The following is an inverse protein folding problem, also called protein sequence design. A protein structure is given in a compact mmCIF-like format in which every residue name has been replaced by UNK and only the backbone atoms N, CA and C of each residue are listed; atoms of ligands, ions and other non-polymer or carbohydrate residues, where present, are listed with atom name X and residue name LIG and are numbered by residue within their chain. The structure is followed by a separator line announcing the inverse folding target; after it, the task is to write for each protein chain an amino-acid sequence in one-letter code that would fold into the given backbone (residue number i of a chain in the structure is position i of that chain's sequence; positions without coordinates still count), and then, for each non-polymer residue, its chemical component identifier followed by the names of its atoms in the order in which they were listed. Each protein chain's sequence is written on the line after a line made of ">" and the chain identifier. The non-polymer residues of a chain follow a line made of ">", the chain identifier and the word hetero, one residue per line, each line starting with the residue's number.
data_IF_054340399441
#
_entry.id   IF_054340399441
#
_cell.length_a   1.000
_cell.length_b   1.000
_cell.length_c   1.000
_cell.angle_alpha   90.00
_cell.angle_beta   90.00
_cell.angle_gamma   90.00
#
_symmetry.space_group_name_H-M   'P 1'
#
loop_
_entity.id
_entity.type
_entity.pdbx_description
1 polymer ?
#
# COMPACT_ATOMS: atom_id res chain seq x y z
N UNK A 1 -13.39 -35.10 -23.38
CA UNK A 1 -12.64 -35.03 -22.68
C UNK A 1 -11.80 -34.05 -23.17
N UNK A 2 -11.38 -33.29 -24.00
CA UNK A 2 -10.59 -31.99 -24.37
C UNK A 2 -10.87 -30.50 -24.03
N UNK A 3 -12.50 -31.03 -23.70
CA UNK A 3 -13.14 -29.50 -23.74
C UNK A 3 -13.66 -29.76 -22.40
N UNK A 4 -13.66 -30.31 -21.32
CA UNK A 4 -13.72 -30.25 -20.04
C UNK A 4 -12.09 -29.94 -19.00
N UNK A 5 -11.22 -30.78 -19.86
CA UNK A 5 -9.61 -30.02 -19.74
C UNK A 5 -9.20 -28.45 -20.02
N UNK A 6 -10.33 -28.60 -21.16
CA UNK A 6 -9.92 -27.08 -21.36
C UNK A 6 -10.98 -25.73 -20.20
N UNK A 7 -11.85 -26.15 -20.12
CA UNK A 7 -13.03 -25.09 -18.89
C UNK A 7 -11.95 -25.71 -17.63
N UNK A 8 -11.17 -26.73 -17.11
CA UNK A 8 -10.76 -26.88 -15.53
C UNK A 8 -9.39 -25.93 -15.45
N UNK A 9 -8.44 -25.64 -16.88
CA UNK A 9 -7.30 -24.77 -16.44
C UNK A 9 -7.74 -23.49 -16.84
N UNK A 10 -8.79 -23.13 -17.40
CA UNK A 10 -9.18 -21.72 -17.82
C UNK A 10 -8.48 -20.66 -16.30
N UNK A 11 -9.20 -21.13 -15.45
CA UNK A 11 -8.89 -20.26 -13.55
C UNK A 11 -7.27 -19.96 -13.39
N UNK A 12 -7.02 -20.95 -13.50
CA UNK A 12 -5.67 -21.17 -12.93
C UNK A 12 -4.41 -20.21 -14.30
N UNK A 13 -4.81 -19.45 -15.71
CA UNK A 13 -4.48 -18.97 -16.07
C UNK A 13 -4.54 -17.56 -15.73
N UNK A 14 -5.37 -17.01 -14.84
CA UNK A 14 -6.12 -15.46 -14.49
C UNK A 14 -5.61 -15.37 -13.20
N UNK A 15 -4.89 -16.23 -12.61
CA UNK A 15 -3.62 -15.43 -11.30
C UNK A 15 -2.71 -15.33 -11.94
N UNK A 16 -2.25 -15.39 -12.80
CA UNK A 16 -1.18 -15.01 -13.60
C UNK A 16 -0.90 -13.64 -14.02
N UNK A 17 -2.31 -12.92 -14.30
CA UNK A 17 -3.07 -11.52 -14.33
C UNK A 17 -2.47 -10.55 -12.71
N UNK A 18 -2.49 -11.42 -12.22
CA UNK A 18 -2.51 -10.37 -10.47
C UNK A 18 -1.13 -9.63 -10.59
N UNK A 19 -1.11 -8.58 -9.98
CA UNK A 19 -0.38 -7.43 -10.02
C UNK A 19 0.80 -7.85 -9.37
N UNK A 20 1.99 -8.34 -9.11
CA UNK A 20 3.23 -8.62 -9.03
C UNK A 20 3.43 -7.56 -7.59
N UNK A 21 3.91 -7.85 -6.50
CA UNK A 21 3.93 -7.01 -5.23
C UNK A 21 4.63 -5.79 -5.55
N UNK A 22 5.52 -5.99 -6.12
CA UNK A 22 6.45 -5.03 -6.50
C UNK A 22 5.96 -3.67 -8.27
N UNK A 23 5.21 -3.85 -8.54
CA UNK A 23 4.94 -3.12 -9.54
C UNK A 23 3.87 -1.49 -8.89
N UNK A 24 4.46 -0.28 -9.38
CA UNK A 24 4.25 0.59 -8.61
C UNK A 24 2.37 1.01 -8.86
N UNK A 25 1.94 0.75 -7.49
CA UNK A 25 0.14 1.05 -6.96
C UNK A 25 -0.02 2.51 -7.50
N UNK A 26 -1.03 2.99 -7.15
CA UNK A 26 -1.55 4.61 -7.35
C UNK A 26 -0.97 5.10 -6.42
N UNK A 27 -0.53 6.39 -6.87
CA UNK A 27 0.63 7.30 -5.74
C UNK A 27 1.95 6.83 -6.33
N UNK A 28 1.87 6.08 -7.16
CA UNK A 28 3.35 6.13 -7.76
C UNK A 28 4.69 4.81 -7.11
N UNK A 29 3.99 4.49 -5.86
CA UNK A 29 4.52 3.68 -4.82
C UNK A 29 4.22 2.16 -4.44
N UNK A 30 5.06 1.15 -4.23
CA UNK A 30 5.34 -0.05 -4.69
C UNK A 30 4.85 -0.38 -2.85
N UNK A 31 3.57 -1.37 -2.77
CA UNK A 31 2.97 -1.50 -1.25
C UNK A 31 4.63 -2.31 -0.56
N UNK A 32 5.40 -1.94 -0.91
CA UNK A 32 6.81 -2.29 0.52
C UNK A 32 6.69 -0.44 0.89
N UNK A 33 7.05 0.33 0.01
CA UNK A 33 6.86 1.58 -0.08
C UNK A 33 5.55 2.12 1.26
N UNK A 34 5.01 2.10 0.81
CA UNK A 34 3.15 2.31 1.39
C UNK A 34 3.23 2.06 2.59
N UNK A 35 3.66 0.87 3.07
CA UNK A 35 3.54 -0.15 4.18
C UNK A 35 4.80 0.79 5.07
N UNK A 36 5.97 1.56 4.94
CA UNK A 36 7.19 1.91 5.51
C UNK A 36 6.41 3.44 5.73
N UNK A 37 5.74 3.94 5.03
CA UNK A 37 5.18 5.34 4.96
C UNK A 37 3.91 5.68 6.18
N UNK A 38 3.69 4.65 6.11
CA UNK A 38 2.33 4.07 7.63
C UNK A 38 3.10 3.99 8.65
N UNK A 39 3.83 3.43 8.96
CA UNK A 39 4.82 2.84 9.85
C UNK A 39 5.68 4.30 10.47
N UNK A 40 5.81 5.16 9.82
CA UNK A 40 6.43 6.23 10.05
C UNK A 40 5.52 7.30 10.82
N UNK A 41 4.45 7.45 9.65
CA UNK A 41 2.54 8.09 10.13
C UNK A 41 2.54 7.94 11.63
N UNK A 42 2.44 6.43 11.68
CA UNK A 42 2.39 5.76 13.51
C UNK A 42 3.38 6.54 14.56
N UNK A 43 4.49 6.34 14.04
CA UNK A 43 5.80 7.02 14.97
C UNK A 43 4.74 8.38 15.23
N UNK A 44 4.96 9.17 14.20
CA UNK A 44 4.29 10.64 14.59
C UNK A 44 2.88 10.51 15.45
N UNK A 45 2.15 10.23 15.09
CA UNK A 45 0.86 10.18 15.77
C UNK A 45 1.31 9.61 17.68
N UNK A 46 1.50 8.82 17.40
CA UNK A 46 2.22 8.38 18.86
C UNK A 46 2.76 8.99 19.17
N UNK A 47 3.40 10.41 19.17
CA UNK A 47 3.91 10.72 19.95
C UNK A 47 2.84 11.98 20.66
N UNK A 48 2.68 12.42 21.43
CA UNK A 48 2.06 13.73 21.92
C UNK A 48 2.42 14.29 21.47
N UNK A 49 2.00 15.07 20.72
CA UNK A 49 2.10 16.92 20.15
C UNK A 49 2.95 17.68 21.57
N UNK A 50 3.97 18.08 20.94
CA UNK A 50 4.59 19.26 21.67
C UNK A 50 3.69 19.96 22.54
N UNK A 51 3.72 20.19 23.55
CA UNK A 51 2.75 21.62 24.01
C UNK A 51 2.53 22.50 23.35
N UNK A 52 1.67 23.36 22.72
CA UNK A 52 2.01 24.61 21.98
C UNK A 52 3.12 25.64 22.56
N UNK A 53 3.71 25.60 22.08
CA UNK A 53 4.69 26.80 22.10
C UNK A 53 3.18 28.27 21.88
N UNK A 54 3.46 28.86 22.47
CA UNK A 54 2.76 29.87 22.71
C UNK A 54 3.19 31.10 21.54
N UNK A 55 3.09 30.53 20.57
CA UNK A 55 3.46 31.70 19.59
C UNK A 55 3.01 32.73 19.64
N UNK A 56 3.51 33.93 20.37
CA UNK A 56 3.19 35.16 20.57
C UNK A 56 3.35 35.51 18.88
N UNK A 57 2.70 36.38 18.29
CA UNK A 57 2.04 36.85 17.13
C UNK A 57 3.41 38.08 17.28
N UNK A 58 4.00 37.73 16.07
CA UNK A 58 5.56 38.61 15.81
C UNK A 58 5.06 40.05 15.31
N UNK A 59 4.80 41.17 16.48
CA UNK A 59 4.61 42.26 15.92
C UNK A 59 5.02 43.13 14.49
#
# INVERSE_FOLDING_TARGET
>A
MKRVLLLLCAPLALSACEKADNEPGPGGVTVGEARALDEAAQMIESEAPPAPEATQPAK
#
